data_IF_258797510549
#
_entry.id   IF_258797510549
#
_cell.length_a   1.000
_cell.length_b   1.000
_cell.length_c   1.000
_cell.angle_alpha   90.00
_cell.angle_beta   90.00
_cell.angle_gamma   90.00
#
_symmetry.space_group_name_H-M   'P 1'
#
loop_
_entity.id
_entity.type
_entity.pdbx_description
1 polymer ?
#
# COMPACT_ATOMS: atom_id res chain seq x y z
N UNK A 1 -5.41 14.35 7.20
CA UNK A 1 -4.62 13.17 7.05
C UNK A 1 -4.47 12.92 6.05
N UNK A 2 -3.17 12.04 5.44
CA UNK A 2 -3.24 11.73 3.77
C UNK A 2 -2.02 10.32 3.62
N UNK A 3 -2.64 9.57 2.66
CA UNK A 3 -2.35 8.18 2.50
C UNK A 3 -1.26 8.51 1.08
N UNK A 4 -0.07 8.17 1.24
CA UNK A 4 0.75 7.48 0.09
C UNK A 4 0.27 6.29 -0.30
N UNK A 5 0.20 6.16 -1.77
CA UNK A 5 0.02 5.07 -2.49
C UNK A 5 1.56 5.05 -3.67
N UNK A 6 1.71 3.60 -3.57
CA UNK A 6 2.78 3.77 -4.40
C UNK A 6 2.40 2.63 -5.96
N UNK A 7 2.58 3.07 -6.61
CA UNK A 7 2.26 2.61 -7.72
C UNK A 7 3.64 2.04 -8.58
N UNK A 8 3.42 0.70 -7.93
CA UNK A 8 4.65 -0.34 -8.29
C UNK A 8 4.69 -0.81 -10.10
N UNK A 9 3.55 -0.54 -10.61
CA UNK A 9 3.73 -0.92 -12.10
C UNK A 9 4.55 0.02 -13.17
N UNK A 10 5.94 -0.41 -13.71
CA UNK A 10 6.42 0.47 -14.57
C UNK A 10 5.26 0.98 -15.76
N UNK A 11 4.48 0.94 -15.76
CA UNK A 11 3.85 1.75 -16.66
C UNK A 11 2.60 2.80 -15.65
N UNK A 12 2.56 4.36 -15.93
CA UNK A 12 2.67 5.28 -15.51
C UNK A 12 0.82 5.08 -14.73
N UNK A 13 0.34 4.63 -16.27
CA UNK A 13 -1.25 5.23 -15.88
C UNK A 13 -1.54 3.92 -16.93
N UNK A 14 -1.36 2.56 -15.60
CA UNK A 14 -1.69 1.13 -16.24
C UNK A 14 -3.01 0.56 -15.67
N UNK A 15 -3.01 -0.09 -15.62
CA UNK A 15 -4.13 -1.14 -15.08
C UNK A 15 -4.33 -1.02 -13.24
N UNK A 16 -2.93 -0.69 -12.86
CA UNK A 16 -2.55 -0.58 -11.00
C UNK A 16 -3.18 0.79 -10.85
N UNK A 17 -2.32 1.84 -11.33
CA UNK A 17 -2.74 3.39 -11.74
C UNK A 17 -4.31 3.42 -11.70
N UNK A 18 -5.33 2.58 -12.79
CA UNK A 18 -6.44 2.72 -12.44
C UNK A 18 -6.90 2.26 -10.95
N UNK A 19 -7.07 1.16 -10.43
CA UNK A 19 -6.97 0.78 -9.38
C UNK A 19 -6.63 1.56 -8.19
N UNK A 20 -5.58 2.31 -7.96
CA UNK A 20 -5.16 3.43 -7.02
C UNK A 20 -6.12 4.63 -7.48
N UNK A 21 -6.39 4.96 -8.42
CA UNK A 21 -7.40 6.01 -8.40
C UNK A 21 -9.27 6.10 -8.24
N UNK A 22 -9.23 4.56 -7.72
CA UNK A 22 -10.40 4.29 -7.09
C UNK A 22 -10.92 4.21 -5.82
N UNK A 23 -9.37 3.63 -5.56
CA UNK A 23 -9.19 4.35 -3.73
C UNK A 23 -8.97 5.48 -3.56
N UNK A 24 -8.58 6.46 -4.50
CA UNK A 24 -8.48 7.83 -4.13
C UNK A 24 -9.61 8.57 -4.37
N UNK A 25 -10.15 8.03 -5.07
CA UNK A 25 -11.99 8.63 -4.79
C UNK A 25 -12.76 8.57 -3.82
N UNK A 26 -12.20 6.96 -3.16
CA UNK A 26 -12.78 6.90 -2.11
C UNK A 26 -12.92 7.69 -0.64
N UNK A 27 -10.93 7.62 -0.59
CA UNK A 27 -10.33 8.75 0.40
C UNK A 27 -10.90 9.92 0.32
N UNK A 28 -11.00 10.41 -0.73
CA UNK A 28 -11.44 11.82 -1.28
C UNK A 28 -12.49 12.15 -0.43
N UNK A 29 -13.41 11.25 -0.85
CA UNK A 29 -15.19 11.28 -0.57
C UNK A 29 -15.46 11.07 1.10
N UNK A 30 -14.45 10.89 1.88
CA UNK A 30 -14.38 10.60 3.57
C UNK A 30 -13.20 11.74 3.87
N UNK A 31 -12.80 13.07 3.34
CA UNK A 31 -12.30 14.10 3.27
C UNK A 31 -10.53 13.71 4.10
N UNK A 32 -9.86 12.55 3.47
CA UNK A 32 -8.60 12.11 3.25
C UNK A 32 -7.98 12.30 2.00
N UNK A 33 -6.64 12.70 1.99
CA UNK A 33 -5.86 13.19 1.21
C UNK A 33 -5.08 11.95 0.70
N UNK A 34 -4.72 11.99 -0.67
CA UNK A 34 -3.83 10.79 -0.56
C UNK A 34 -2.72 11.43 -2.33
N UNK A 35 -1.94 10.89 -2.04
CA UNK A 35 -1.14 10.94 -3.43
C UNK A 35 -0.04 9.39 -4.17
N UNK A 36 -0.88 9.63 -5.67
CA UNK A 36 -0.17 8.17 -6.06
C UNK A 36 1.34 8.54 -6.46
N UNK A 37 1.88 7.73 -5.68
CA UNK A 37 3.95 8.32 -6.53
C UNK A 37 3.97 6.38 -6.80
N UNK A 38 4.57 7.26 -8.16
CA UNK A 38 5.70 5.85 -9.24
C UNK A 38 6.92 5.38 -8.62
N UNK A 39 6.55 4.02 -8.13
CA UNK A 39 7.22 3.64 -8.00
C UNK A 39 7.80 2.24 -8.89
N UNK A 40 7.39 2.10 -9.88
CA UNK A 40 7.71 1.53 -11.09
C UNK A 40 9.29 1.75 -11.62
N UNK A 41 9.68 2.49 -10.99
CA UNK A 41 11.34 3.08 -11.29
C UNK A 41 12.07 2.75 -9.92
N UNK A 42 12.83 1.79 -9.75
CA UNK A 42 13.28 1.68 -8.49
C UNK A 42 15.19 2.65 -8.63
N UNK A 43 14.76 3.10 -8.67
CA UNK A 43 16.18 4.47 -9.00
C UNK A 43 16.31 4.74 -7.30
N UNK A 44 17.52 5.15 -6.95
CA UNK A 44 17.68 5.36 -5.67
C UNK A 44 17.11 6.79 -5.32
N UNK A 45 17.42 7.57 -6.29
CA UNK A 45 16.24 8.74 -6.06
C UNK A 45 15.05 8.77 -5.91
N UNK A 46 14.62 8.23 -6.63
CA UNK A 46 12.95 7.97 -6.71
C UNK A 46 12.68 7.57 -5.57
N UNK A 47 13.20 6.30 -4.85
CA UNK A 47 12.74 5.45 -3.38
C UNK A 47 13.54 6.93 -2.14
N UNK A 48 14.22 7.75 -2.18
CA UNK A 48 14.25 8.64 -1.37
C UNK A 48 13.18 9.82 -1.50
N UNK A 49 13.01 9.83 -2.48
CA UNK A 49 11.85 11.16 -2.37
C UNK A 49 10.30 10.12 -2.32
N UNK A 50 10.28 8.95 -2.49
CA UNK A 50 9.33 8.55 -1.58
C UNK A 50 9.40 8.33 0.13
N UNK A 51 10.57 8.12 0.47
CA UNK A 51 11.00 7.87 1.50
C UNK A 51 10.63 9.16 2.48
N UNK A 52 10.94 10.40 1.56
CA UNK A 52 10.58 11.70 2.38
C UNK A 52 8.71 12.02 2.64
N UNK A 53 7.86 11.16 1.36
CA UNK A 53 6.93 11.69 1.40
C UNK A 53 6.42 10.77 2.55
N UNK A 54 7.47 9.37 2.82
CA UNK A 54 6.11 8.55 4.29
C UNK A 54 6.28 9.02 5.50
N UNK A 55 7.42 10.20 5.73
CA UNK A 55 7.21 11.20 6.76
C UNK A 55 6.03 11.77 6.95
N UNK A 56 5.47 12.30 6.02
CA UNK A 56 4.37 13.12 6.65
C UNK A 56 2.63 12.08 5.81
N UNK A 57 2.75 10.86 5.98
CA UNK A 57 1.74 10.29 5.33
C UNK A 57 1.27 9.74 6.68
N UNK A 58 -0.08 9.47 6.75
CA UNK A 58 -0.68 8.82 7.75
C UNK A 58 -0.56 7.17 7.69
N UNK A 59 -0.50 6.84 6.09
CA UNK A 59 -1.10 5.42 5.95
C UNK A 59 -0.49 5.10 4.94
N UNK A 60 -0.05 4.29 4.25
CA UNK A 60 0.81 3.24 2.93
C UNK A 60 -0.32 2.58 2.06
N UNK A 61 -0.57 2.80 0.93
CA UNK A 61 -1.09 1.41 0.40
C UNK A 61 0.47 1.45 -1.25
N UNK A 62 0.46 -0.44 -1.34
CA UNK A 62 1.14 -0.32 -2.04
C UNK A 62 0.15 -1.58 -3.35
N UNK A 63 0.28 -0.77 -4.91
CA UNK A 63 -0.26 -1.34 -5.49
C UNK A 63 0.79 -2.38 -6.68
N UNK A 64 0.85 -3.39 -7.11
CA UNK A 64 1.40 -3.91 -8.31
C UNK A 64 0.88 -4.27 -9.33
N UNK A 65 1.13 -4.86 -10.32
CA UNK A 65 0.63 -5.49 -11.49
C UNK A 65 1.34 -6.99 -11.26
N UNK A 66 0.53 -8.18 -11.65
CA UNK A 66 0.50 -9.36 -11.23
C UNK A 66 2.19 -9.61 -12.55
N UNK A 67 3.42 -10.71 -12.04
CA UNK A 67 3.84 -10.59 -13.34
C UNK A 67 4.79 -11.94 -12.59
N UNK A 68 4.81 -12.98 -13.38
CA UNK A 68 4.95 -14.53 -13.53
C UNK A 68 4.67 -15.20 -11.90
N UNK A 69 2.91 -14.59 -11.74
CA UNK A 69 2.32 -14.88 -10.71
C UNK A 69 2.74 -14.65 -8.66
N UNK A 70 3.52 -13.14 -9.36
CA UNK A 70 4.27 -12.53 -8.05
C UNK A 70 4.28 -11.00 -8.14
N UNK A 71 4.64 -9.92 -7.32
CA UNK A 71 4.42 -8.76 -8.23
C UNK A 71 5.48 -8.44 -8.69
N UNK A 72 5.68 -7.56 -9.32
CA UNK A 72 6.60 -6.83 -10.61
C UNK A 72 7.80 -6.65 -10.01
N UNK A 73 8.81 -7.59 -10.22
CA UNK A 73 10.06 -7.21 -9.30
C UNK A 73 10.71 -5.74 -9.45
N UNK A 74 10.32 -5.03 -10.18
CA UNK A 74 10.83 -2.92 -9.79
C UNK A 74 10.03 -3.21 -8.41
N UNK A 75 8.73 -3.61 -8.27
CA UNK A 75 8.15 -3.05 -6.80
C UNK A 75 8.84 -3.80 -5.45
N UNK A 76 9.24 -5.09 -5.78
CA UNK A 76 10.10 -5.69 -5.22
C UNK A 76 11.60 -5.02 -4.55
N UNK A 77 12.18 -4.94 -5.98
CA UNK A 77 13.81 -3.91 -5.58
C UNK A 77 13.12 -2.25 -4.79
N UNK A 78 12.14 -1.80 -4.87
CA UNK A 78 11.63 -0.70 -4.50
C UNK A 78 11.54 -0.47 -3.19
N UNK A 79 10.44 -1.69 -2.73
CA UNK A 79 10.17 -1.80 -0.92
C UNK A 79 11.09 -2.84 -1.12
N UNK A 80 12.65 -3.12 -0.49
CA UNK A 80 13.14 -3.62 0.09
C UNK A 80 14.49 -2.49 0.08
N UNK A 81 14.67 -1.34 -0.34
CA UNK A 81 15.44 -0.26 -0.57
C UNK A 81 14.80 0.61 0.41
N UNK A 82 13.27 0.83 0.17
CA UNK A 82 11.92 1.85 0.56
C UNK A 82 11.91 1.54 2.38
N UNK A 83 12.24 0.02 2.37
CA UNK A 83 11.66 -0.34 3.73
C UNK A 83 12.69 0.17 5.08
N UNK A 84 14.23 -0.03 4.21
CA UNK A 84 15.49 0.28 4.59
C UNK A 84 15.41 1.46 5.16
N UNK A 85 15.18 2.45 4.07
CA UNK A 85 15.30 4.11 4.61
C UNK A 85 13.88 4.36 5.76
N UNK A 86 12.64 3.75 4.66
CA UNK A 86 11.72 4.86 5.91
C UNK A 86 11.17 3.79 6.56
N UNK A 87 11.35 3.01 7.64
CA UNK A 87 11.35 1.56 8.13
C UNK A 87 10.62 2.18 9.37
N UNK A 88 11.13 3.22 9.82
CA UNK A 88 10.84 4.12 11.10
C UNK A 88 9.49 4.99 11.16
N UNK A 89 9.47 5.57 9.99
CA UNK A 89 8.37 5.98 9.69
C UNK A 89 7.05 5.51 9.17
N UNK A 90 7.23 4.32 9.19
CA UNK A 90 6.15 3.06 8.57
C UNK A 90 5.68 2.79 9.75
N UNK A 91 6.41 2.40 10.76
CA UNK A 91 5.45 1.95 12.12
C UNK A 91 4.38 2.22 12.77
N UNK A 92 3.94 1.85 12.79
CA UNK A 92 1.69 1.47 13.24
C UNK A 92 1.07 2.33 12.90
N UNK A 93 1.66 2.90 11.06
CA UNK A 93 1.08 3.16 10.29
C UNK A 93 -0.23 2.72 9.75
N UNK A 94 -0.98 2.82 9.18
CA UNK A 94 -2.25 1.46 8.43
C UNK A 94 -1.66 1.23 7.08
N UNK A 95 -1.89 0.24 6.42
CA UNK A 95 -1.31 -0.25 5.27
C UNK A 95 -2.35 -0.90 4.62
N UNK A 96 -2.44 -1.10 3.47
CA UNK A 96 -2.92 -2.10 2.52
C UNK A 96 -1.83 -2.45 0.88
N UNK A 97 -2.45 -3.71 0.54
CA UNK A 97 -1.69 -3.72 -0.71
C UNK A 97 -2.94 -4.54 -1.39
N UNK A 98 -2.68 -3.59 -2.94
CA UNK A 98 -3.34 -4.14 -3.94
C UNK A 98 -2.82 -4.75 -4.79
N UNK A 99 -3.19 -5.59 -5.85
CA UNK A 99 -2.68 -6.28 -7.22
C UNK A 99 -3.65 -6.15 -8.41
N UNK A 100 -3.46 -5.80 -9.79
CA UNK A 100 -3.60 -5.88 -10.92
C UNK A 100 -3.41 -7.10 -11.61
N UNK A 101 -4.39 -7.44 -12.12
CA UNK A 101 -3.83 -8.82 -13.16
C UNK A 101 -4.71 -8.96 -14.65
N UNK A 102 -4.50 -9.51 -15.44
CA UNK A 102 -5.35 -10.44 -16.37
C UNK A 102 -5.90 -11.81 -15.78
N UNK A 103 -5.43 -12.54 -15.12
CA UNK A 103 -6.07 -13.80 -14.57
C UNK A 103 -5.13 -13.92 -13.31
N UNK A 104 -5.16 -15.14 -13.00
CA UNK A 104 -4.22 -15.61 -11.48
C UNK A 104 -2.86 -14.89 -10.97
N UNK A 105 -2.61 -15.45 -9.66
CA UNK A 105 -1.23 -14.70 -9.38
C UNK A 105 -1.51 -13.70 -8.35
N UNK A 106 -2.77 -13.01 -8.27
CA UNK A 106 -3.09 -11.67 -7.33
C UNK A 106 -3.14 -12.28 -6.01
N UNK A 107 -3.37 -13.52 -5.15
CA UNK A 107 -3.52 -13.69 -4.12
C UNK A 107 -1.85 -13.69 -3.56
N UNK A 108 -1.14 -14.67 -4.17
CA UNK A 108 0.60 -14.69 -4.42
C UNK A 108 1.28 -12.95 -4.47
N UNK A 109 0.63 -12.28 -5.09
CA UNK A 109 1.21 -10.94 -4.77
C UNK A 109 1.07 -10.14 -3.47
N UNK A 110 -0.19 -10.50 -3.22
CA UNK A 110 -0.46 -9.95 -1.87
C UNK A 110 0.27 -10.39 -1.10
N UNK A 111 0.29 -11.95 -0.47
CA UNK A 111 0.95 -12.56 0.39
C UNK A 111 2.87 -11.66 0.24
N UNK A 112 2.85 -11.17 -1.13
CA UNK A 112 4.42 -10.95 -1.07
C UNK A 112 4.52 -9.62 -0.25
N UNK A 113 3.84 -8.97 -0.72
CA UNK A 113 3.55 -7.06 -0.27
C UNK A 113 3.16 -7.27 1.28
N UNK A 114 2.48 -7.84 2.09
CA UNK A 114 1.62 -8.06 2.86
C UNK A 114 2.79 -8.31 4.17
N UNK A 115 3.95 -8.96 3.91
CA UNK A 115 5.06 -8.90 4.62
C UNK A 115 5.55 -7.49 4.73
N UNK A 116 5.97 -6.77 3.98
CA UNK A 116 6.77 -6.25 4.10
C UNK A 116 5.35 -4.89 5.80
N UNK A 117 4.48 -4.74 5.66
CA UNK A 117 3.81 -4.13 6.21
C UNK A 117 4.02 -5.28 7.87
N UNK A 118 3.61 -6.28 8.02
CA UNK A 118 3.77 -7.04 8.95
C UNK A 118 5.21 -7.16 9.40
N UNK A 119 6.23 -6.89 8.86
CA UNK A 119 7.63 -6.55 9.71
C UNK A 119 7.67 -4.97 10.39
N UNK A 120 7.15 -5.05 10.10
CA UNK A 120 7.20 -2.93 10.01
C UNK A 120 5.98 -2.62 11.07
N UNK A 121 5.35 -3.52 12.00
CA UNK A 121 4.12 -3.24 12.45
C UNK A 121 3.34 -2.64 12.23
N UNK A 122 2.78 -2.24 10.63
CA UNK A 122 1.75 -1.57 10.20
C UNK A 122 0.16 -2.29 10.29
N UNK A 123 -0.74 -1.85 11.11
CA UNK A 123 -1.78 -2.37 10.67
C UNK A 123 -2.39 -2.67 9.21
N UNK A 124 -2.38 -4.21 9.52
CA UNK A 124 -3.47 -4.26 7.39
C UNK A 124 -4.68 -3.74 7.77
N UNK A 125 -4.94 -3.11 6.49
CA UNK A 125 -6.23 -3.13 6.26
C UNK A 125 -7.26 -3.80 4.96
N UNK A 126 -7.76 -4.63 5.04
CA UNK A 126 -8.84 -5.33 4.63
C UNK A 126 -10.05 -4.42 3.50
N UNK A 127 -10.38 -4.96 2.72
CA UNK A 127 -11.35 -4.66 1.98
C UNK A 127 -12.64 -5.97 2.43
N UNK A 128 -13.97 -5.81 1.33
CA UNK A 128 -14.86 -6.97 1.39
C UNK A 128 -14.40 -8.19 0.53
N UNK A 129 -13.68 -8.29 -0.22
CA UNK A 129 -12.56 -9.79 -0.80
C UNK A 129 -11.13 -9.16 -0.40
N UNK A 130 -10.22 -10.14 -1.22
CA UNK A 130 -8.88 -9.63 -1.64
C UNK A 130 -8.59 -8.65 -2.24
N UNK A 131 -7.97 -7.54 -1.78
CA UNK A 131 -7.57 -6.66 -2.29
C UNK A 131 -7.06 -6.56 -3.89
N UNK A 132 -7.70 -6.77 -5.23
CA UNK A 132 -7.27 -7.47 -6.80
C UNK A 132 -8.30 -6.65 -7.54
N UNK A 133 -8.06 -6.12 -8.89
CA UNK A 133 -8.83 -6.14 -10.16
C UNK A 133 -8.32 -6.63 -11.20
N UNK A 134 -9.27 -6.92 -11.97
CA UNK A 134 -8.70 -7.88 -13.00
C UNK A 134 -9.08 -6.80 -14.38
N UNK A 135 -8.11 -7.13 -15.51
CA UNK A 135 -7.83 -6.46 -16.87
C UNK A 135 -6.65 -6.26 -17.44
N UNK A 136 -6.46 -5.98 -19.00
CA UNK A 136 -5.23 -6.32 -19.20
C UNK A 136 -5.25 -4.67 -19.90
N UNK A 137 -6.15 -3.56 -19.57
CA UNK A 137 -5.92 -2.44 -19.83
C UNK A 137 -6.79 -1.78 -18.72
N UNK A 138 -6.48 -0.50 -18.85
CA UNK A 138 -7.53 0.32 -17.90
C UNK A 138 -8.62 0.27 -18.55
N UNK A 139 -9.33 0.18 -19.28
CA UNK A 139 -10.58 0.41 -19.97
C UNK A 139 -11.18 -0.92 -19.17
N UNK A 140 -10.63 -1.98 -19.53
CA UNK A 140 -10.91 -3.37 -18.89
C UNK A 140 -11.07 -3.50 -17.23
N UNK A 141 -10.03 -2.98 -16.54
CA UNK A 141 -10.52 -2.74 -15.34
C UNK A 141 -11.37 -1.75 -14.58
N UNK A 142 -11.87 -0.95 -15.59
CA UNK A 142 -13.06 -0.25 -15.23
C UNK A 142 -14.62 -1.20 -15.76
N UNK A 143 -14.55 -2.17 -16.12
CA UNK A 143 -15.05 -3.13 -16.74
C UNK A 143 -15.39 -4.08 -15.26
N UNK A 144 -14.29 -4.49 -14.51
CA UNK A 144 -14.28 -4.94 -12.98
C UNK A 144 -15.34 -4.47 -12.12
N UNK A 145 -16.32 -4.98 -12.32
CA UNK A 145 -17.29 -4.08 -11.02
C UNK A 145 -17.19 -4.63 -9.80
N UNK A 146 -16.75 -5.77 -9.63
CA UNK A 146 -16.53 -6.69 -8.26
C UNK A 146 -15.30 -6.00 -7.49
N UNK A 147 -13.86 -5.68 -8.74
CA UNK A 147 -12.71 -5.14 -8.33
C UNK A 147 -12.80 -3.73 -8.18
N UNK A 148 -13.61 -2.88 -8.93
CA UNK A 148 -13.89 -1.62 -8.37
C UNK A 148 -14.13 -1.36 -7.42
N UNK A 149 -15.93 -2.60 -6.88
CA UNK A 149 -16.01 -2.22 -5.69
C UNK A 149 -14.97 -2.92 -4.52
N UNK A 150 -14.20 -3.70 -4.57
CA UNK A 150 -13.29 -3.73 -3.65
C UNK A 150 -12.19 -2.73 -3.23
N UNK A 151 -12.26 -1.98 -4.43
CA UNK A 151 -10.51 -0.95 -4.26
C UNK A 151 -12.00 0.36 -3.37
N UNK A 152 -12.90 0.38 -3.59
CA UNK A 152 -13.96 1.66 -3.46
C UNK A 152 -14.06 1.25 -1.51
N UNK A 153 -14.68 0.24 -1.32
CA UNK A 153 -14.11 -0.39 0.54
C UNK A 153 -13.48 -0.34 1.02
N UNK A 154 -11.78 -0.80 0.07
CA UNK A 154 -10.72 -0.66 1.33
C UNK A 154 -10.79 0.93 1.23
N UNK A 155 -10.84 1.84 0.73
CA UNK A 155 -10.44 3.50 0.24
C UNK A 155 -11.87 3.58 1.44
N UNK A 156 -12.68 2.97 1.69
CA UNK A 156 -13.57 3.34 2.68
C UNK A 156 -13.23 2.96 4.20
N UNK A 157 -12.19 2.06 4.63
CA UNK A 157 -12.06 0.56 5.46
C UNK A 157 -10.66 1.52 5.89
N UNK A 158 -10.00 1.82 4.93
CA UNK A 158 -9.07 2.79 5.46
C UNK A 158 -8.84 4.56 5.79
N UNK A 159 -9.73 5.17 5.46
CA UNK A 159 -10.43 6.84 5.93
C UNK A 159 -10.83 6.00 7.36
N UNK A 160 -11.92 5.15 7.53
CA UNK A 160 -12.41 4.44 8.62
C UNK A 160 -11.35 4.46 9.81
N UNK A 161 -10.38 3.84 9.59
CA UNK A 161 -9.33 3.51 10.45
C UNK A 161 -8.48 4.90 11.34
N UNK A 162 -8.06 5.51 9.82
CA UNK A 162 -7.52 6.72 10.22
C UNK A 162 -8.17 7.68 10.95
N UNK A 163 -9.59 8.02 11.00
CA UNK A 163 -10.71 8.81 11.26
C UNK A 163 -10.48 7.85 12.69
N UNK A 164 -10.34 6.61 13.11
CA UNK A 164 -10.28 5.92 14.61
C UNK A 164 -8.90 6.91 14.99
N UNK A 165 -8.13 6.27 14.49
CA UNK A 165 -6.89 6.86 14.92
C UNK A 165 -6.34 8.32 15.54
N UNK A 166 -7.50 9.22 14.66
CA UNK A 166 -7.08 10.45 15.11
C UNK A 166 -8.16 11.20 15.76
N UNK A 167 -9.03 10.23 16.18
CA UNK A 167 -10.04 10.57 17.36
C UNK A 167 -9.11 9.77 18.78
N UNK A 168 -8.71 8.66 18.65
CA UNK A 168 -7.70 7.98 19.65
C UNK A 168 -6.72 9.03 20.35
N UNK A 169 -5.88 9.60 19.29
CA UNK A 169 -5.22 10.71 19.51
C UNK A 169 -5.94 12.05 20.64
N UNK A 170 -6.72 12.55 20.05
CA UNK A 170 -7.28 13.69 20.69
C UNK A 170 -8.11 13.28 22.16
N UNK A 171 -8.55 11.87 22.25
CA UNK A 171 -9.10 10.85 23.58
C UNK A 171 -7.37 10.75 24.01
N UNK A 172 -6.53 11.09 24.00
CA UNK A 172 -5.06 10.74 24.58
C UNK A 172 -4.49 9.38 25.01
N UNK A 173 -5.24 8.51 23.85
CA UNK A 173 -4.77 7.24 23.71
C UNK A 173 -3.40 6.86 23.17
N UNK A 174 -2.14 6.61 23.95
CA UNK A 174 -1.12 6.85 23.90
C UNK A 174 -0.95 5.56 22.60
N UNK A 175 0.28 5.48 22.02
CA UNK A 175 0.83 4.75 21.11
C UNK A 175 1.67 3.21 22.14
N UNK A 176 1.49 2.44 21.30
CA UNK A 176 2.71 0.97 22.18
C UNK A 176 3.50 1.33 22.48
N UNK A 177 4.66 1.19 22.98
CA UNK A 177 5.89 1.68 23.35
C UNK A 177 6.49 0.55 22.29
N UNK A 178 7.31 1.29 21.67
CA UNK A 178 8.19 0.22 20.36
C UNK A 178 9.44 -0.24 21.44
N UNK A 179 9.65 -1.80 21.55
CA UNK A 179 10.58 -2.40 22.33
C UNK A 179 11.92 -2.26 21.34
N UNK A 180 12.90 -2.43 22.46
CA UNK A 180 14.03 -2.47 21.57
C UNK A 180 13.82 -4.62 20.36
N UNK A 181 14.24 -4.46 19.51
CA UNK A 181 14.60 -5.82 18.98
C UNK A 181 15.52 -6.60 19.26
N UNK A 182 15.14 -7.75 19.98
CA UNK A 182 15.98 -8.70 21.08
C UNK A 182 16.67 -9.37 19.17
N UNK A 183 18.03 -9.82 18.88
CA UNK A 183 18.02 -10.35 17.32
C UNK A 183 18.26 -11.59 18.00
N UNK A 184 18.09 -12.90 17.82
CA UNK A 184 18.18 -14.13 18.05
C UNK A 184 19.49 -14.76 16.84
N UNK A 185 20.53 -14.94 17.00
CA UNK A 185 21.55 -15.34 16.27
C UNK A 185 22.44 -16.34 16.80
N UNK A 186 22.42 -17.41 16.44
CA UNK A 186 23.29 -18.57 16.62
C UNK A 186 24.69 -18.94 15.95
N UNK A 187 24.21 -18.14 14.72
CA UNK A 187 25.77 -18.72 13.91
C UNK A 187 27.26 -17.00 15.08
N UNK A 188 27.68 -17.61 15.03
CA UNK A 188 28.86 -17.14 16.06
C UNK A 188 30.15 -16.71 14.67
#
# INVERSE_FOLDING_TARGET
MKVLMLNGSPRKEGCTYTALCQIAEALKEQGIESEIFQAGNPEMENIKAAAEKMKEADALIVGSPVYWASPSGQIIEFMDKFCSLAGKDMLLKPAAAIASARRAGTTATLDVLLKYFSFHQMPIVSSNYWNMVHGNTPDEVMQDQEGLQTMHVLGKNMAWLLHCLEAGKHAHIAKPEIEEKIKTNFIR
#
